data_IF_927892468195
#
_entry.id   IF_927892468195
#
_cell.length_a   1.000
_cell.length_b   1.000
_cell.length_c   1.000
_cell.angle_alpha   90.00
_cell.angle_beta   90.00
_cell.angle_gamma   90.00
#
_symmetry.space_group_name_H-M   'P 1'
#
loop_
_entity.id
_entity.type
_entity.pdbx_description
1 polymer ?
#
# COMPACT_ATOMS: atom_id res chain seq x y z
N UNK A 1 -9.30 -8.47 24.04
CA UNK A 1 -9.14 -7.82 22.49
C UNK A 1 -10.01 -7.13 22.13
N UNK A 2 -9.12 -6.10 21.30
CA UNK A 2 -10.50 -4.80 20.78
C UNK A 2 -11.35 -5.15 19.27
N UNK A 3 -11.72 -6.21 19.35
CA UNK A 3 -12.36 -6.06 17.46
C UNK A 3 -12.94 -7.41 17.32
N UNK A 4 -13.72 -7.78 16.78
CA UNK A 4 -14.99 -9.35 16.70
C UNK A 4 -14.45 -9.73 14.97
N UNK A 5 -14.15 -10.83 15.12
CA UNK A 5 -13.76 -11.54 14.13
C UNK A 5 -14.51 -11.58 12.80
N UNK A 6 -16.04 -11.49 13.17
CA UNK A 6 -17.32 -11.32 12.57
C UNK A 6 -17.15 -9.78 12.25
N UNK A 7 -16.59 -9.11 12.61
CA UNK A 7 -16.62 -7.58 11.48
C UNK A 7 -16.40 -7.37 10.47
N UNK A 8 -16.62 -6.83 9.85
CA UNK A 8 -16.42 -5.97 8.39
C UNK A 8 -14.71 -5.41 8.47
N UNK A 9 -14.42 -4.86 9.60
CA UNK A 9 -13.14 -4.57 9.61
C UNK A 9 -12.04 -5.87 9.74
N UNK A 10 -12.67 -6.67 10.03
CA UNK A 10 -11.43 -8.20 10.40
C UNK A 10 -11.70 -8.69 9.19
N UNK A 11 -12.48 -8.32 7.92
CA UNK A 11 -12.31 -9.68 6.86
C UNK A 11 -10.95 -9.64 5.98
N UNK A 12 -10.14 -9.02 5.86
CA UNK A 12 -8.82 -9.34 5.08
C UNK A 12 -8.08 -9.74 6.62
N UNK A 13 -8.27 -10.10 7.80
CA UNK A 13 -7.46 -11.30 8.45
C UNK A 13 -7.42 -12.56 7.62
N UNK A 14 -8.97 -12.47 7.38
CA UNK A 14 -9.87 -14.10 7.18
C UNK A 14 -9.47 -14.16 5.48
N UNK A 15 -8.93 -13.35 4.81
CA UNK A 15 -8.70 -13.90 3.29
C UNK A 15 -6.97 -14.71 3.52
N UNK A 16 -7.28 -15.77 2.95
CA UNK A 16 -6.75 -16.61 2.31
C UNK A 16 -5.47 -16.28 1.77
N UNK A 17 -3.79 -16.51 1.74
CA UNK A 17 -3.06 -15.65 0.77
C UNK A 17 -2.88 -16.77 -0.17
N UNK A 18 -2.91 -16.30 -1.77
CA UNK A 18 -3.02 -16.93 -2.54
C UNK A 18 -1.43 -17.60 -2.90
N UNK A 19 -1.81 -18.71 -3.49
CA UNK A 19 -0.52 -19.51 -4.10
C UNK A 19 -0.14 -20.51 -2.43
N UNK A 20 -0.66 -20.25 -1.48
CA UNK A 20 -0.98 -21.32 -0.04
C UNK A 20 0.45 -20.45 0.53
N UNK A 21 0.88 -21.42 1.66
CA UNK A 21 1.96 -20.43 2.65
C UNK A 21 3.25 -20.77 2.52
N UNK A 22 3.87 -21.64 1.04
CA UNK A 22 5.25 -21.91 1.00
C UNK A 22 6.22 -20.48 0.53
N UNK A 23 5.35 -19.62 0.08
CA UNK A 23 5.86 -18.70 -0.31
C UNK A 23 6.50 -17.26 0.22
N UNK A 24 6.16 -17.55 1.60
CA UNK A 24 6.37 -16.32 3.00
C UNK A 24 7.24 -16.97 4.13
N UNK A 25 7.89 -15.82 4.33
CA UNK A 25 8.42 -15.84 5.60
C UNK A 25 7.60 -16.26 6.72
N UNK A 26 7.66 -17.11 7.87
CA UNK A 26 7.14 -16.39 9.14
C UNK A 26 6.66 -14.99 9.49
N UNK A 27 7.88 -14.50 9.49
CA UNK A 27 7.95 -12.74 9.92
C UNK A 27 7.41 -11.51 8.89
N UNK A 28 7.13 -12.45 7.94
CA UNK A 28 6.47 -11.28 6.86
C UNK A 28 4.77 -11.48 6.83
N UNK A 29 3.78 -12.96 7.46
CA UNK A 29 2.82 -13.26 7.95
C UNK A 29 2.46 -12.42 8.80
N UNK A 30 3.65 -12.66 9.84
CA UNK A 30 3.67 -11.88 11.26
C UNK A 30 3.39 -10.39 11.03
N UNK A 31 3.96 -9.76 10.09
CA UNK A 31 3.84 -8.40 9.94
C UNK A 31 2.41 -7.89 9.54
N UNK A 32 2.19 -8.67 8.60
CA UNK A 32 0.84 -8.44 7.85
C UNK A 32 -0.17 -8.13 8.94
N UNK A 33 -0.17 -9.26 9.69
CA UNK A 33 -1.13 -9.75 10.79
C UNK A 33 -0.99 -8.44 11.35
N UNK A 34 -0.33 -8.74 12.13
CA UNK A 34 0.05 -7.19 12.86
C UNK A 34 -0.81 -6.13 12.67
N UNK A 35 -0.15 -5.69 11.13
CA UNK A 35 -0.39 -3.98 10.82
C UNK A 35 -2.35 -4.60 10.34
N UNK A 36 -2.67 -5.71 10.08
CA UNK A 36 -4.27 -5.27 9.81
C UNK A 36 -4.79 -5.76 11.02
N UNK A 37 -4.35 -6.37 11.67
CA UNK A 37 -5.18 -6.31 13.33
C UNK A 37 -5.66 -5.01 14.20
N UNK A 38 -4.25 -3.77 13.98
CA UNK A 38 -4.20 -2.40 14.19
C UNK A 38 -5.37 -1.82 13.09
N UNK A 39 -5.26 -1.84 11.96
CA UNK A 39 -6.59 -1.72 11.01
C UNK A 39 -7.91 -1.90 11.33
N UNK A 40 -8.38 -3.09 11.82
CA UNK A 40 -9.35 -3.50 12.09
C UNK A 40 -9.45 -2.65 13.53
N UNK A 41 -8.62 -2.79 14.36
CA UNK A 41 -9.26 -1.92 15.49
C UNK A 41 -9.39 -0.21 15.33
N UNK A 42 -9.38 0.23 14.13
CA UNK A 42 -9.50 1.57 13.72
C UNK A 42 -8.19 2.47 13.63
N UNK A 43 -7.45 2.20 14.36
CA UNK A 43 -6.39 2.76 13.97
C UNK A 43 -5.62 3.05 13.09
N UNK A 44 -4.73 4.75 12.55
CA UNK A 44 -5.45 5.14 11.08
C UNK A 44 -3.70 5.19 10.64
N UNK A 45 -2.78 5.13 11.73
CA UNK A 45 -1.48 4.75 11.33
C UNK A 45 -0.60 3.66 11.98
N UNK A 46 0.01 2.79 11.18
CA UNK A 46 1.06 1.92 11.90
C UNK A 46 2.60 1.85 11.15
N UNK A 47 3.20 1.69 12.60
CA UNK A 47 4.53 1.95 11.81
C UNK A 47 5.16 0.21 12.20
N UNK A 48 6.02 -0.53 11.03
CA UNK A 48 6.24 -1.51 10.59
C UNK A 48 7.90 -1.32 11.02
N UNK A 49 8.56 -1.33 11.99
CA UNK A 49 10.02 -1.47 11.68
C UNK A 49 10.81 -3.03 11.38
N UNK A 50 11.48 -2.93 9.82
CA UNK A 50 11.88 -3.43 9.25
C UNK A 50 13.35 -3.61 9.31
N UNK A 51 14.02 -4.67 9.00
CA UNK A 51 15.57 -4.45 8.53
C UNK A 51 15.57 -4.64 7.03
N UNK A 52 16.81 -4.11 6.62
CA UNK A 52 16.87 -4.19 5.02
C UNK A 52 17.05 -5.02 4.46
N UNK A 53 16.27 -5.94 3.08
CA UNK A 53 16.19 -6.84 3.24
C UNK A 53 15.32 -7.99 3.25
N UNK A 54 14.88 -7.50 4.70
CA UNK A 54 13.42 -8.23 4.75
C UNK A 54 12.47 -8.50 4.10
N UNK A 55 12.50 -8.00 2.39
CA UNK A 55 11.26 -8.04 1.88
C UNK A 55 9.86 -6.77 2.01
N UNK A 56 10.46 -5.67 2.57
CA UNK A 56 9.29 -4.30 2.97
C UNK A 56 8.29 -4.71 1.65
N UNK A 57 8.73 -4.17 0.54
CA UNK A 57 7.58 -4.11 -0.43
C UNK A 57 6.49 -5.54 -0.67
N UNK A 58 7.48 -6.60 -0.49
CA UNK A 58 6.88 -7.64 -0.42
C UNK A 58 5.70 -8.02 0.31
N UNK A 59 5.81 -7.45 1.29
CA UNK A 59 4.75 -7.21 2.75
C UNK A 59 4.05 -6.01 2.59
N UNK A 60 4.29 -5.35 2.06
CA UNK A 60 3.24 -3.99 1.57
C UNK A 60 2.52 -4.54 0.57
N UNK A 61 3.38 -5.27 -0.70
CA UNK A 61 2.14 -6.12 -1.94
C UNK A 61 0.81 -6.62 -1.34
N UNK A 62 1.30 -7.36 -0.60
CA UNK A 62 0.72 -8.58 0.24
C UNK A 62 -0.41 -7.99 0.98
N UNK A 63 0.16 -7.13 1.94
CA UNK A 63 -0.95 -6.20 2.84
C UNK A 63 -2.12 -5.85 2.11
N UNK A 64 -1.64 -4.67 0.63
CA UNK A 64 -2.82 -4.15 0.40
C UNK A 64 -3.55 -5.61 -0.34
N UNK A 65 -3.09 -6.92 -0.99
CA UNK A 65 -3.88 -7.52 -1.61
C UNK A 65 -4.77 -8.18 -0.36
N UNK A 66 -4.70 -8.02 0.57
CA UNK A 66 -5.48 -8.86 1.62
C UNK A 66 -6.96 -8.01 2.10
N UNK A 67 -6.52 -6.71 1.68
CA UNK A 67 -7.24 -5.25 1.91
C UNK A 67 -8.27 -5.53 0.45
N UNK A 68 -7.52 -5.93 -0.46
CA UNK A 68 -8.17 -5.71 -2.01
C UNK A 68 -9.29 -6.97 -2.47
N UNK A 69 -8.70 -8.15 -1.59
CA UNK A 69 -9.61 -9.32 -1.86
C UNK A 69 -10.47 -9.04 -1.06
N UNK A 70 -10.89 -8.76 0.87
CA UNK A 70 -11.79 -8.08 1.21
C UNK A 70 -12.97 -7.33 0.30
N UNK A 71 -12.19 -6.54 -0.71
CA UNK A 71 -13.15 -5.56 -1.21
C UNK A 71 -13.14 -4.14 -0.29
N UNK A 72 -12.05 -4.12 0.10
CA UNK A 72 -12.23 -2.86 1.11
C UNK A 72 -10.77 -2.16 0.94
N UNK A 73 -10.09 -2.38 -0.02
CA UNK A 73 -9.32 -1.55 -0.66
C UNK A 73 -9.73 -0.26 -1.80
N UNK A 74 -9.77 0.40 -1.14
CA UNK A 74 -10.43 1.69 -1.86
C UNK A 74 -9.64 2.40 -2.95
N UNK A 75 -8.10 2.70 -2.60
CA UNK A 75 -6.96 3.62 -3.03
C UNK A 75 -6.13 3.69 -1.78
N UNK A 76 -4.79 3.37 -2.61
CA UNK A 76 -3.15 3.57 -1.77
C UNK A 76 -2.62 4.11 -2.70
N UNK A 77 -1.51 5.05 -1.57
CA UNK A 77 0.10 5.54 -1.94
C UNK A 77 1.32 4.41 -1.85
N UNK A 78 1.76 3.98 -2.61
CA UNK A 78 3.15 3.72 -2.17
C UNK A 78 4.36 4.57 -2.50
N UNK A 79 5.00 4.89 -1.36
CA UNK A 79 5.81 6.33 -1.70
C UNK A 79 7.29 5.55 -1.42
N UNK A 80 8.04 5.78 -2.32
CA UNK A 80 9.60 5.86 -2.53
C UNK A 80 10.27 6.84 -2.58
N UNK A 81 11.47 6.67 -1.92
CA UNK A 81 12.78 7.52 -1.45
C UNK A 81 13.34 8.23 -3.26
N UNK A 82 13.96 6.77 -3.91
CA UNK A 82 14.10 7.19 -5.50
C UNK A 82 13.60 6.49 -6.35
N UNK A 83 13.73 6.86 -7.89
CA UNK A 83 13.17 6.08 -8.78
C UNK A 83 13.39 4.96 -9.35
N UNK A 84 14.71 4.32 -8.82
CA UNK A 84 14.94 3.16 -8.95
C UNK A 84 14.11 2.35 -7.98
N UNK A 85 13.85 2.59 -6.93
CA UNK A 85 12.94 1.52 -6.05
C UNK A 85 11.54 1.90 -6.00
N UNK A 86 10.96 3.27 -7.09
CA UNK A 86 10.01 3.38 -7.47
C UNK A 86 9.45 2.21 -8.46
N UNK A 87 10.67 2.19 -9.47
CA UNK A 87 10.28 1.14 -10.41
C UNK A 87 10.55 -0.12 -10.12
N UNK A 88 10.84 -0.96 -8.85
CA UNK A 88 10.87 -2.11 -8.31
C UNK A 88 9.73 -1.94 -7.61
N UNK A 89 9.14 -0.58 -7.18
CA UNK A 89 7.79 -1.36 -6.30
C UNK A 89 6.86 -1.66 -7.37
N UNK A 90 6.76 -0.26 -8.67
CA UNK A 90 5.81 -0.60 -9.66
C UNK A 90 5.43 -2.05 -10.59
N UNK A 91 6.78 -2.71 -10.69
CA UNK A 91 7.13 -3.81 -10.69
C UNK A 91 6.30 -5.39 -10.77
N UNK A 92 6.21 -5.27 -8.53
CA UNK A 92 5.97 -5.70 -7.75
C UNK A 92 4.47 -5.86 -7.38
N UNK A 93 4.55 -4.53 -7.45
CA UNK A 93 2.92 -4.26 -7.58
C UNK A 93 1.75 -4.61 -8.84
N UNK A 94 2.35 -4.33 -10.00
CA UNK A 94 1.77 -5.06 -11.22
C UNK A 94 1.74 -6.18 -11.39
N UNK A 95 2.88 -6.92 -11.21
CA UNK A 95 2.73 -8.53 -10.99
C UNK A 95 1.58 -8.95 -9.67
N UNK A 96 0.74 -7.95 -9.32
CA UNK A 96 -0.11 -8.67 -8.35
C UNK A 96 -1.20 -7.94 -8.52
N UNK A 97 -1.51 -6.31 -8.76
CA UNK A 97 -2.73 -6.00 -9.61
C UNK A 97 -2.50 -5.43 -11.03
N UNK A 98 -1.83 -5.55 -11.93
CA UNK A 98 -1.76 -5.57 -13.18
C UNK A 98 -2.33 -4.21 -12.72
N UNK A 99 -3.00 -3.57 -14.46
CA UNK A 99 -3.08 -2.10 -14.81
C UNK A 99 -3.68 -1.23 -13.14
N UNK A 100 -4.38 -1.95 -12.31
CA UNK A 100 -4.67 -1.42 -11.19
C UNK A 100 -3.68 -0.43 -10.00
N UNK A 101 -2.19 -0.76 -10.78
CA UNK A 101 -1.12 -0.47 -10.30
C UNK A 101 -0.53 0.89 -11.51
N UNK A 102 -0.39 1.76 -11.19
CA UNK A 102 0.70 2.91 -11.77
C UNK A 102 1.61 3.99 -11.22
N UNK A 103 2.31 3.99 -11.69
CA UNK A 103 3.74 4.95 -11.70
C UNK A 103 2.70 6.48 -11.35
N UNK A 104 2.84 7.21 -10.58
CA UNK A 104 2.67 8.63 -10.66
C UNK A 104 3.09 9.26 -11.75
N UNK A 105 2.90 9.68 -12.99
CA UNK A 105 3.86 10.84 -13.83
C UNK A 105 2.84 12.32 -13.93
N UNK A 106 3.48 12.97 -14.28
CA UNK A 106 2.90 14.82 -14.51
C UNK A 106 2.60 14.81 -15.59
N UNK A 107 3.03 14.06 -16.95
CA UNK A 107 2.59 14.15 -18.15
C UNK A 107 1.38 13.16 -18.54
N UNK A 108 1.31 11.97 -17.58
CA UNK A 108 -0.30 10.85 -18.42
C UNK A 108 -0.70 10.45 -16.59
N UNK A 109 -1.84 11.26 -15.96
CA UNK A 109 -1.98 10.89 -14.50
C UNK A 109 -2.78 9.61 -15.10
N UNK A 110 -2.65 8.43 -14.26
CA UNK A 110 -3.34 7.31 -14.62
C UNK A 110 -4.46 7.61 -13.52
N UNK A 111 -5.20 8.11 -13.39
CA UNK A 111 -6.26 8.45 -12.53
C UNK A 111 -7.54 7.60 -11.99
N UNK A 112 -7.31 6.04 -12.80
CA UNK A 112 -8.21 5.00 -12.88
C UNK A 112 -7.28 3.66 -11.84
N UNK A 113 -6.25 4.15 -11.84
CA UNK A 113 -5.83 3.05 -10.94
C UNK A 113 -5.81 3.30 -9.08
N UNK A 114 -6.24 1.96 -8.65
CA UNK A 114 -6.20 2.61 -7.01
C UNK A 114 -5.25 2.48 -6.25
N UNK A 115 -4.20 1.45 -6.94
CA UNK A 115 -2.50 1.73 -6.10
C UNK A 115 -1.68 2.85 -7.17
N UNK A 116 -1.32 3.69 -6.48
CA UNK A 116 -0.40 4.90 -7.71
C UNK A 116 1.08 4.44 -6.31
N UNK A 117 2.11 4.75 -7.37
CA UNK A 117 3.66 4.42 -6.83
C UNK A 117 4.05 5.60 -7.18
N UNK A 118 4.81 6.37 -6.24
CA UNK A 118 5.73 7.85 -6.60
C UNK A 118 6.50 7.93 -5.72
N UNK A 119 7.61 9.02 -5.94
CA UNK A 119 8.72 9.11 -5.33
C UNK A 119 8.35 10.81 -4.36
N UNK A 120 9.00 10.52 -3.60
CA UNK A 120 9.12 12.54 -2.90
C UNK A 120 8.88 13.46 -4.15
N UNK A 121 9.93 13.32 -5.01
CA UNK A 121 10.35 14.30 -5.99
C UNK A 121 8.97 14.18 -6.65
N UNK A 122 8.56 13.51 -7.29
CA UNK A 122 7.38 13.26 -7.80
C UNK A 122 5.85 14.02 -7.45
N UNK A 123 5.98 14.05 -6.02
CA UNK A 123 5.26 14.69 -5.16
C UNK A 123 5.04 16.21 -5.22
N UNK A 124 6.64 16.78 -5.05
CA UNK A 124 7.65 17.93 -5.38
C UNK A 124 7.98 18.73 -6.26
N UNK A 125 7.80 17.97 -7.19
CA UNK A 125 8.05 18.92 -8.28
C UNK A 125 6.66 19.32 -9.49
N UNK A 126 6.05 20.26 -8.24
CA UNK A 126 4.84 20.75 -8.11
C UNK A 126 5.44 22.50 -8.08
N UNK A 127 5.37 22.34 -9.47
CA UNK A 127 5.26 23.73 -10.04
C UNK A 127 3.82 24.25 -9.57
N UNK A 128 3.70 25.57 -8.82
CA UNK A 128 3.08 26.36 -7.91
C UNK A 128 1.69 26.63 -8.05
N UNK A 129 1.21 25.64 -8.77
CA UNK A 129 -0.73 26.01 -9.33
C UNK A 129 -1.41 24.75 -9.56
N UNK A 130 -0.62 23.70 -10.57
CA UNK A 130 -1.89 22.33 -10.91
C UNK A 130 -1.69 21.02 -10.26
N UNK A 131 -0.69 21.30 -9.91
CA UNK A 131 -0.25 18.98 -9.01
C UNK A 131 -0.36 19.00 -7.62
N UNK A 132 -0.34 20.53 -7.01
CA UNK A 132 -0.77 20.26 -5.43
C UNK A 132 -2.28 19.95 -5.38
N UNK A 133 -3.09 20.56 -6.34
CA UNK A 133 -4.24 19.99 -6.57
C UNK A 133 -4.23 18.59 -6.55
N UNK A 134 -3.41 18.12 -7.48
CA UNK A 134 -4.03 16.32 -8.00
C UNK A 134 -4.17 15.71 -7.01
N UNK A 135 -2.89 15.80 -5.66
CA UNK A 135 -3.50 15.14 -4.63
C UNK A 135 -4.37 15.54 -3.90
N UNK A 136 -4.72 16.69 -3.48
CA UNK A 136 -6.03 17.44 -2.70
C UNK A 136 -7.46 17.19 -3.78
N UNK A 137 -7.84 16.88 -5.10
CA UNK A 137 -8.70 17.35 -5.72
C UNK A 137 -9.07 15.97 -5.86
N UNK A 138 -7.61 14.92 -6.29
CA UNK A 138 -8.11 13.91 -6.63
C UNK A 138 -8.01 12.90 -5.46
N UNK A 139 -7.59 12.99 -4.20
CA UNK A 139 -7.27 12.36 -3.07
C UNK A 139 -6.89 12.51 -1.29
N UNK A 140 -7.96 13.09 -0.98
CA UNK A 140 -8.60 13.69 0.33
C UNK A 140 -7.86 12.11 1.21
N UNK A 141 -7.08 12.22 1.50
CA UNK A 141 -6.06 11.15 2.18
C UNK A 141 -6.65 11.03 3.77
N UNK A 142 -7.70 10.44 3.99
CA UNK A 142 -7.78 10.37 5.48
C UNK A 142 -7.37 8.80 6.10
N UNK A 143 -6.64 8.25 5.47
CA UNK A 143 -5.41 6.88 6.09
C UNK A 143 -4.68 6.95 4.80
N UNK A 144 -3.26 7.25 5.91
CA UNK A 144 -1.90 7.17 5.21
C UNK A 144 -1.57 5.80 5.59
N UNK A 145 -1.85 4.66 4.76
CA UNK A 145 -0.46 4.19 5.54
C UNK A 145 0.47 4.48 5.10
N UNK A 146 1.33 5.45 5.63
CA UNK A 146 2.95 5.38 5.37
C UNK A 146 3.90 4.77 6.02
N UNK A 147 4.49 4.12 4.85
CA UNK A 147 5.31 3.08 5.21
C UNK A 147 7.01 3.59 4.80
N UNK A 148 7.06 4.45 5.70
CA UNK A 148 8.45 4.87 5.65
C UNK A 148 9.57 3.65 5.52
N UNK A 149 10.07 3.25 4.32
CA UNK A 149 11.34 2.86 4.29
C UNK A 149 12.48 3.52 4.59
N UNK A 150 12.66 2.80 5.86
CA UNK A 150 14.45 3.00 6.02
C UNK A 150 15.23 2.39 5.11
#
# INVERSE_FOLDING_TARGET
MGFSLDSEAAKPLLVPYPGGEASRRYYQDAAIRAALEKIARGEKRVLLFLATGSGKTFIAVHLLRKIADAGQLRRALFLCDRDELRTQGLNAFQNVFGADAAAVTTKNPQKNARILIATYQTLNVAGEDEDAKFLLEVWRIRKVAQFFLV
#
